data_IF_990525604243
#
_entry.id   IF_990525604243
#
_cell.length_a   1.000
_cell.length_b   1.000
_cell.length_c   1.000
_cell.angle_alpha   90.00
_cell.angle_beta   90.00
_cell.angle_gamma   90.00
#
_symmetry.space_group_name_H-M   'P 1'
#
loop_
_entity.id
_entity.type
_entity.pdbx_description
1 polymer ?
#
# COMPACT_ATOMS: atom_id res chain seq x y z
N UNK A 1 27.52 -3.50 -0.18
CA UNK A 1 26.04 -3.77 0.40
C UNK A 1 25.32 -2.33 -0.37
N UNK A 2 24.25 -2.54 -1.23
CA UNK A 2 23.78 -1.67 -2.07
C UNK A 2 22.43 -1.20 -1.00
N UNK A 3 22.35 -0.60 -0.60
CA UNK A 3 21.47 0.24 0.19
C UNK A 3 20.09 0.82 -0.74
N UNK A 4 19.36 -0.11 -0.75
CA UNK A 4 17.89 -0.15 -1.26
C UNK A 4 17.04 0.43 -0.57
N UNK A 5 16.95 1.55 -0.15
CA UNK A 5 15.98 2.31 0.00
C UNK A 5 14.31 1.35 0.43
N UNK A 6 14.09 0.88 1.57
CA UNK A 6 13.27 -0.07 1.79
C UNK A 6 11.74 0.19 1.51
N UNK A 7 11.22 1.40 1.67
CA UNK A 7 10.26 1.65 1.67
C UNK A 7 9.45 2.21 0.06
N UNK A 8 9.26 1.13 -0.64
CA UNK A 8 8.51 2.20 -2.11
C UNK A 8 8.85 0.90 -3.24
N UNK A 9 7.84 -0.31 -3.60
CA UNK A 9 7.74 -0.78 -4.85
C UNK A 9 7.03 0.29 -5.87
N UNK A 10 7.52 1.42 -5.74
CA UNK A 10 7.20 2.41 -6.97
C UNK A 10 8.05 2.23 -7.72
N UNK A 11 7.48 2.11 -8.77
CA UNK A 11 8.13 2.02 -10.50
C UNK A 11 8.03 3.57 -10.98
N UNK A 12 9.25 4.41 -11.47
CA UNK A 12 8.94 5.95 -11.48
C UNK A 12 8.60 5.66 -13.15
N UNK A 13 7.19 6.33 -13.65
CA UNK A 13 6.89 6.47 -14.75
C UNK A 13 6.16 7.45 -15.19
N UNK A 14 6.37 7.73 -16.60
CA UNK A 14 5.74 9.05 -16.99
C UNK A 14 4.16 8.69 -17.95
N UNK A 15 3.87 7.37 -17.43
CA UNK A 15 2.30 7.59 -17.82
C UNK A 15 0.94 8.23 -17.44
N UNK A 16 -0.06 7.98 -18.20
CA UNK A 16 -1.40 9.18 -17.80
C UNK A 16 -1.95 8.78 -16.81
N UNK A 17 -1.38 7.07 -16.53
CA UNK A 17 -2.01 6.40 -15.57
C UNK A 17 -0.96 7.08 -13.80
N UNK A 18 0.59 7.19 -14.16
CA UNK A 18 0.96 7.92 -12.90
C UNK A 18 0.54 9.32 -12.84
N UNK A 19 -0.15 10.12 -13.73
CA UNK A 19 -0.72 11.29 -13.74
C UNK A 19 -2.09 11.11 -12.68
N UNK A 20 -2.55 10.38 -12.80
CA UNK A 20 -4.09 10.16 -12.65
C UNK A 20 -3.99 10.74 -10.55
N UNK A 21 -5.09 11.12 -10.14
CA UNK A 21 -4.70 11.38 -8.65
C UNK A 21 -4.83 9.94 -7.86
N UNK A 22 -4.16 9.60 -6.48
CA UNK A 22 -4.55 8.50 -6.00
C UNK A 22 -6.11 7.76 -5.44
N UNK A 23 -6.32 9.10 -5.23
CA UNK A 23 -7.97 9.07 -4.95
C UNK A 23 -8.70 8.17 -5.82
N UNK A 24 -8.87 8.42 -7.07
CA UNK A 24 -9.68 8.14 -8.15
C UNK A 24 -9.29 6.50 -8.90
N UNK A 25 -8.10 6.43 -8.64
CA UNK A 25 -6.86 5.12 -9.00
C UNK A 25 -7.95 4.03 -7.49
N UNK A 26 -7.96 4.19 -6.87
CA UNK A 26 -8.27 3.66 -5.63
C UNK A 26 -9.93 3.54 -5.68
N UNK A 27 -10.24 4.44 -6.15
CA UNK A 27 -12.04 4.02 -6.20
C UNK A 27 -12.42 3.29 -7.61
N UNK A 28 -11.23 3.51 -8.52
CA UNK A 28 -11.56 2.66 -9.53
C UNK A 28 -11.15 1.34 -9.39
N UNK A 29 -10.39 0.77 -8.49
CA UNK A 29 -10.03 -0.60 -8.21
C UNK A 29 -11.22 -0.74 -6.84
N UNK A 30 -11.53 0.05 -6.23
CA UNK A 30 -12.79 -0.05 -5.59
C UNK A 30 -14.03 -0.97 -6.33
N UNK A 31 -14.15 -0.04 -7.10
CA UNK A 31 -15.50 -0.45 -8.31
C UNK A 31 -14.84 -1.71 -8.84
N UNK A 32 -13.83 -1.90 -9.38
CA UNK A 32 -13.82 -3.16 -9.86
C UNK A 32 -13.69 -4.26 -9.13
N UNK A 33 -13.07 -4.59 -8.45
CA UNK A 33 -12.97 -5.37 -7.60
C UNK A 33 -14.73 -5.80 -6.60
N UNK A 34 -15.72 -4.25 -6.47
CA UNK A 34 -16.78 -4.67 -6.25
C UNK A 34 -17.65 -4.92 -7.29
N UNK A 35 -17.77 -4.84 -8.36
CA UNK A 35 -17.89 -5.13 -9.60
C UNK A 35 -18.10 -6.38 -10.25
N UNK A 36 -16.46 -6.96 -9.92
CA UNK A 36 -16.27 -8.05 -10.32
C UNK A 36 -16.20 -9.35 -9.26
N UNK A 37 -17.08 -8.60 -8.25
CA UNK A 37 -17.94 -9.48 -6.91
C UNK A 37 -19.14 -9.98 -6.88
N UNK A 38 -19.62 -8.70 -7.30
CA UNK A 38 -21.00 -8.88 -7.21
C UNK A 38 -21.76 -8.72 -8.34
N UNK A 39 -21.05 -8.91 -9.55
CA UNK A 39 -22.23 -9.19 -10.92
C UNK A 39 -21.18 -10.59 -11.53
N UNK A 40 -22.48 -11.16 -10.74
CA UNK A 40 -21.94 -12.73 -11.50
C UNK A 40 -22.81 -12.80 -12.39
N UNK A 41 -22.26 -12.51 -13.88
CA UNK A 41 -22.57 -13.09 -15.34
C UNK A 41 -21.70 -13.28 -15.88
N UNK A 42 -21.24 -14.30 -16.15
CA UNK A 42 -20.40 -14.99 -17.29
C UNK A 42 -19.39 -14.84 -17.58
N UNK A 43 -18.60 -15.66 -18.06
CA UNK A 43 -17.12 -15.86 -18.10
C UNK A 43 -16.86 -14.71 -19.03
N UNK A 44 -17.16 -14.14 -19.84
CA UNK A 44 -16.83 -12.95 -20.83
C UNK A 44 -16.60 -11.67 -20.49
N UNK A 45 -17.20 -11.59 -18.69
CA UNK A 45 -16.90 -10.34 -17.99
C UNK A 45 -15.26 -10.26 -17.28
N UNK A 46 -14.93 -11.63 -16.64
CA UNK A 46 -13.80 -11.99 -16.12
C UNK A 46 -12.48 -11.76 -17.07
N UNK A 47 -12.47 -12.48 -18.89
CA UNK A 47 -12.01 -11.94 -19.41
C UNK A 47 -11.87 -10.21 -20.25
N UNK A 48 -12.78 -9.47 -19.96
CA UNK A 48 -12.90 -8.03 -20.39
C UNK A 48 -12.17 -7.20 -19.03
N UNK A 49 -12.55 -7.66 -18.12
CA UNK A 49 -11.65 -7.02 -17.10
C UNK A 49 -10.39 -7.28 -16.66
N UNK A 50 -10.05 -8.23 -17.73
CA UNK A 50 -8.43 -9.00 -17.41
C UNK A 50 -7.66 -8.34 -18.87
N UNK A 51 -8.59 -7.78 -19.34
CA UNK A 51 -7.82 -7.30 -20.90
C UNK A 51 -7.67 -5.67 -20.55
N UNK A 52 -8.78 -5.17 -20.13
CA UNK A 52 -8.75 -3.47 -19.39
C UNK A 52 -7.36 -3.30 -18.34
N UNK A 53 -7.07 -4.65 -17.71
CA UNK A 53 -5.67 -4.28 -16.47
C UNK A 53 -4.99 -4.83 -17.67
N UNK A 54 -4.70 -5.28 -18.79
CA UNK A 54 -3.41 -5.91 -19.11
C UNK A 54 -3.05 -4.61 -19.87
N UNK A 55 -4.01 -3.94 -20.41
CA UNK A 55 -4.32 -2.33 -21.20
C UNK A 55 -3.63 -1.30 -20.61
N UNK A 56 -3.80 -1.50 -18.97
CA UNK A 56 -3.42 -0.51 -18.29
C UNK A 56 -2.16 -0.26 -17.66
N UNK A 57 -1.65 -2.30 -17.64
CA UNK A 57 -0.20 -2.25 -17.83
C UNK A 57 0.54 -2.02 -18.76
N UNK A 58 0.05 -2.29 -20.69
CA UNK A 58 0.48 -1.48 -21.10
C UNK A 58 0.87 -0.64 -21.41
N UNK A 59 0.28 0.30 -21.28
CA UNK A 59 -0.25 2.33 -20.94
C UNK A 59 1.02 2.90 -20.21
N UNK A 60 1.11 1.88 -18.94
CA UNK A 60 1.47 2.41 -17.53
C UNK A 60 3.35 1.73 -17.87
N UNK A 61 3.58 1.02 -18.68
CA UNK A 61 5.03 0.99 -19.42
C UNK A 61 5.44 -0.39 -17.93
N UNK A 62 4.92 -0.60 -17.41
CA UNK A 62 5.39 -1.45 -16.38
C UNK A 62 6.28 -2.49 -17.15
N UNK A 63 7.20 -3.26 -16.36
CA UNK A 63 8.23 -4.06 -16.67
C UNK A 63 7.18 -5.54 -16.55
N UNK A 64 6.83 -6.35 -17.80
CA UNK A 64 6.02 -7.32 -17.31
C UNK A 64 7.06 -8.15 -16.32
N UNK A 65 8.31 -8.84 -16.12
CA UNK A 65 9.06 -9.40 -14.93
C UNK A 65 8.61 -9.12 -13.22
N UNK A 66 7.97 -7.51 -13.56
CA UNK A 66 7.23 -7.30 -12.03
C UNK A 66 6.71 -7.30 -11.70
N UNK A 67 5.30 -7.36 -12.82
CA UNK A 67 3.87 -8.16 -12.74
C UNK A 67 4.11 -9.55 -11.93
N UNK A 68 4.56 -9.95 -13.37
CA UNK A 68 4.71 -11.64 -12.86
C UNK A 68 5.28 -12.15 -11.36
N UNK A 69 6.15 -11.10 -11.04
CA UNK A 69 6.80 -11.55 -9.57
C UNK A 69 6.00 -10.98 -8.31
N UNK A 70 5.36 -10.43 -8.91
CA UNK A 70 4.14 -9.93 -7.29
C UNK A 70 2.98 -10.90 -7.55
N UNK A 71 2.56 -11.20 -8.80
CA UNK A 71 1.31 -12.58 -8.56
C UNK A 71 1.85 -13.72 -8.65
N UNK A 72 2.86 -13.65 -9.09
CA UNK A 72 3.53 -15.56 -8.80
C UNK A 72 3.40 -16.02 -7.68
N UNK A 73 3.79 -15.47 -6.53
CA UNK A 73 3.32 -16.20 -5.44
C UNK A 73 1.88 -16.74 -5.19
N UNK A 74 1.47 -15.92 -4.97
CA UNK A 74 -0.11 -15.87 -5.21
C UNK A 74 -1.61 -16.82 -5.99
N UNK A 75 -0.54 -16.99 -7.23
CA UNK A 75 -1.00 -18.01 -7.92
C UNK A 75 -1.83 -19.12 -7.91
N UNK A 76 -0.32 -19.66 -6.68
CA UNK A 76 -1.00 -20.64 -6.49
C UNK A 76 -2.78 -21.32 -5.61
N UNK A 77 -2.56 -20.04 -4.73
CA UNK A 77 -3.54 -20.24 -3.76
C UNK A 77 -4.91 -19.61 -4.58
N UNK A 78 -5.07 -18.85 -5.53
CA UNK A 78 -5.51 -18.69 -6.62
C UNK A 78 -6.28 -20.08 -7.47
N UNK A 79 -5.11 -20.69 -7.60
CA UNK A 79 -5.40 -21.86 -8.64
C UNK A 79 -6.25 -23.04 -7.45
N UNK A 80 -5.91 -23.13 -6.29
CA UNK A 80 -6.29 -24.65 -5.25
C UNK A 80 -8.07 -24.07 -5.17
N UNK A 81 -8.41 -22.17 -4.72
CA UNK A 81 -9.49 -21.26 -4.76
C UNK A 81 -10.52 -21.97 -5.83
N UNK A 82 -10.10 -21.93 -6.79
CA UNK A 82 -10.68 -22.19 -8.38
C UNK A 82 -11.41 -23.58 -8.61
N UNK A 83 -9.78 -24.00 -8.34
CA UNK A 83 -10.00 -25.72 -8.14
C UNK A 83 -11.42 -26.31 -7.38
N UNK A 84 -10.92 -25.44 -6.09
CA UNK A 84 -12.37 -26.00 -5.23
C UNK A 84 -13.85 -25.47 -5.25
N UNK A 85 -14.26 -24.48 -5.87
CA UNK A 85 -14.77 -23.71 -6.67
C UNK A 85 -15.59 -24.86 -7.67
N UNK A 86 -14.59 -25.01 -9.02
CA UNK A 86 -14.37 -26.18 -9.75
C UNK A 86 -15.71 -27.15 -9.24
N UNK A 87 -14.92 -27.58 -8.32
CA UNK A 87 -15.17 -29.13 -8.02
C UNK A 87 -17.24 -28.46 -7.38
N UNK A 88 -16.93 -27.55 -6.55
CA UNK A 88 -18.22 -27.29 -5.70
C UNK A 88 -20.05 -26.75 -6.64
N UNK A 89 -19.52 -25.59 -7.35
CA UNK A 89 -20.48 -25.07 -8.40
C UNK A 89 -20.42 -25.28 -9.83
N UNK A 90 -19.33 -25.17 -10.23
CA UNK A 90 -18.64 -26.09 -11.53
C UNK A 90 -17.42 -25.47 -11.75
N UNK A 91 -17.08 -25.64 -12.71
CA UNK A 91 -16.29 -25.23 -13.65
C UNK A 91 -16.13 -23.70 -14.26
N UNK A 92 -17.45 -23.72 -14.76
CA UNK A 92 -17.48 -21.84 -15.41
C UNK A 92 -17.41 -21.03 -13.83
N UNK A 93 -17.92 -21.33 -12.50
CA UNK A 93 -18.16 -20.49 -11.11
C UNK A 93 -16.20 -20.34 -11.10
N UNK A 94 -16.07 -21.51 -11.01
CA UNK A 94 -13.99 -21.73 -10.67
C UNK A 94 -13.43 -20.97 -11.30
N UNK A 95 -13.46 -20.92 -12.54
CA UNK A 95 -13.06 -19.66 -13.59
C UNK A 95 -12.93 -18.50 -13.11
N UNK A 96 -14.36 -18.07 -13.70
CA UNK A 96 -14.88 -16.74 -13.45
C UNK A 96 -14.06 -16.02 -11.64
N UNK A 97 -14.63 -16.97 -11.10
CA UNK A 97 -13.74 -16.05 -9.63
C UNK A 97 -12.20 -15.75 -9.65
N UNK A 98 -11.90 -17.45 -10.22
CA UNK A 98 -10.09 -16.94 -9.91
C UNK A 98 -10.02 -15.67 -11.26
N UNK A 99 -10.40 -15.88 -12.31
CA UNK A 99 -10.15 -14.47 -13.22
C UNK A 99 -10.37 -13.72 -12.60
N UNK A 100 -11.64 -13.22 -11.63
CA UNK A 100 -12.01 -12.11 -11.15
C UNK A 100 -10.99 -11.67 -9.93
N UNK A 101 -10.83 -12.59 -9.43
CA UNK A 101 -9.65 -12.11 -7.90
C UNK A 101 -8.48 -12.23 -8.80
N UNK A 102 -7.86 -12.49 -9.68
CA UNK A 102 -6.14 -12.47 -10.71
C UNK A 102 -6.25 -11.13 -10.95
N UNK A 103 -7.36 -10.33 -11.60
CA UNK A 103 -7.58 -9.49 -12.28
C UNK A 103 -7.81 -8.31 -11.28
N UNK A 104 -8.23 -7.98 -9.79
CA UNK A 104 -8.36 -7.26 -8.64
C UNK A 104 -7.03 -7.40 -7.86
N UNK A 105 -6.09 -8.13 -8.13
CA UNK A 105 -5.21 -8.36 -7.57
C UNK A 105 -3.93 -7.32 -8.54
N UNK A 106 -4.40 -7.79 -9.45
CA UNK A 106 -3.28 -7.25 -10.93
C UNK A 106 -3.77 -5.77 -11.04
N UNK A 107 -5.07 -4.96 -10.30
CA UNK A 107 -5.41 -3.67 -10.22
C UNK A 107 -4.93 -2.93 -9.23
N UNK A 108 -4.65 -3.84 -8.00
CA UNK A 108 -4.35 -3.44 -6.80
C UNK A 108 -2.48 -3.22 -7.04
N UNK A 109 -2.09 -4.22 -7.32
CA UNK A 109 -0.65 -4.57 -7.48
C UNK A 109 -0.43 -3.01 -8.67
N UNK A 110 -1.51 -3.03 -9.40
CA UNK A 110 -0.70 -1.61 -10.28
C UNK A 110 -1.13 -0.62 -9.66
N UNK A 111 -2.26 -0.04 -9.31
CA UNK A 111 -2.02 0.95 -7.94
C UNK A 111 -0.74 0.98 -7.31
N UNK A 112 -0.34 -0.02 -6.40
CA UNK A 112 1.06 0.56 -5.62
C UNK A 112 2.22 0.52 -6.41
N UNK A 113 2.43 -0.07 -7.29
CA UNK A 113 3.35 0.36 -8.75
C UNK A 113 3.40 1.80 -9.22
N UNK A 114 2.22 2.11 -9.35
CA UNK A 114 2.27 3.97 -10.15
C UNK A 114 1.91 4.84 -9.25
N UNK A 115 1.71 4.83 -7.74
CA UNK A 115 1.13 5.42 -6.72
C UNK A 115 2.55 5.98 -5.89
N UNK A 116 2.59 7.26 -5.41
CA UNK A 116 3.67 7.31 -4.30
C UNK A 116 2.99 7.56 -3.10
N UNK A 117 4.08 7.19 -1.72
CA UNK A 117 3.43 7.07 -0.60
C UNK A 117 2.84 8.39 -0.25
N UNK A 118 3.31 9.40 -1.06
CA UNK A 118 3.12 11.12 -0.59
C UNK A 118 1.60 11.37 -1.36
N UNK A 119 1.00 10.73 -2.73
CA UNK A 119 -0.33 10.79 -3.44
C UNK A 119 -1.19 10.02 -2.35
N UNK A 120 -0.97 8.76 -1.94
CA UNK A 120 -1.89 7.90 -1.13
C UNK A 120 -2.16 8.37 -0.07
N UNK A 121 -1.27 9.74 0.35
CA UNK A 121 -2.00 10.11 1.46
C UNK A 121 -2.66 11.60 1.33
N UNK A 122 -2.31 12.04 0.35
CA UNK A 122 -3.18 13.22 0.21
C UNK A 122 -4.67 12.88 -0.77
N UNK A 123 -4.73 11.52 -0.98
CA UNK A 123 -5.61 11.01 -1.25
C UNK A 123 -6.71 10.35 -0.10
N UNK A 124 -6.02 10.19 1.11
CA UNK A 124 -6.72 9.61 2.25
C UNK A 124 -7.23 10.86 3.07
N UNK A 125 -6.24 11.76 2.68
CA UNK A 125 -6.78 13.22 3.23
C UNK A 125 -8.15 13.83 2.67
N UNK A 126 -7.83 13.78 1.70
CA UNK A 126 -9.28 14.26 0.38
C UNK A 126 -10.34 13.80 0.80
N UNK A 127 -10.18 12.52 1.27
CA UNK A 127 -11.24 11.33 1.73
C UNK A 127 -12.03 12.02 2.96
N UNK A 128 -10.81 12.04 3.66
CA UNK A 128 -11.55 12.35 5.02
C UNK A 128 -12.03 13.71 5.47
N UNK A 129 -11.60 14.81 4.24
CA UNK A 129 -12.22 16.19 4.43
C UNK A 129 -14.18 16.33 4.11
N UNK A 130 -14.58 15.46 3.89
CA UNK A 130 -16.31 15.74 4.13
C UNK A 130 -16.27 15.28 5.39
N UNK A 131 -15.49 14.15 6.55
CA UNK A 131 -15.52 14.41 7.79
C UNK A 131 -15.65 15.50 8.43
N UNK A 132 -15.51 16.41 8.18
CA UNK A 132 -15.25 17.80 8.77
C UNK A 132 -16.47 18.14 9.41
N UNK A 133 -17.55 18.28 8.47
CA UNK A 133 -18.78 18.30 8.62
C UNK A 133 -19.05 18.03 9.84
N UNK A 134 -19.19 16.61 10.12
CA UNK A 134 -19.60 15.80 11.16
C UNK A 134 -19.06 15.72 12.54
N UNK A 135 -17.87 17.08 12.71
CA UNK A 135 -17.62 17.53 13.60
C UNK A 135 -16.07 16.25 14.03
N UNK A 136 -15.43 15.62 12.80
CA UNK A 136 -14.08 15.19 13.09
C UNK A 136 -13.12 16.43 12.87
N UNK A 137 -12.24 16.57 13.85
CA UNK A 137 -11.03 17.51 13.48
C UNK A 137 -9.56 16.93 12.33
N UNK A 138 -10.41 17.20 11.35
CA UNK A 138 -9.57 16.55 10.15
C UNK A 138 -8.05 17.23 10.02
N UNK A 139 -7.80 18.79 10.25
CA UNK A 139 -6.97 19.78 10.78
C UNK A 139 -5.53 18.57 11.41
N UNK A 140 -6.09 18.39 12.86
CA UNK A 140 -5.25 17.34 13.51
C UNK A 140 -5.22 16.05 13.53
N UNK A 141 -6.35 15.43 12.14
CA UNK A 141 -5.82 14.18 11.94
C UNK A 141 -4.46 14.71 10.55
N UNK A 142 -4.37 15.00 9.45
CA UNK A 142 -3.72 15.61 8.69
C UNK A 142 -2.62 15.99 9.34
N UNK A 143 -2.11 16.46 10.46
CA UNK A 143 -0.90 17.21 10.98
C UNK A 143 -0.48 16.04 12.15
N UNK A 144 -1.20 14.92 12.07
CA UNK A 144 -0.86 13.56 12.65
C UNK A 144 0.16 12.67 11.63
N UNK A 145 -0.84 12.90 10.65
CA UNK A 145 -0.28 11.56 9.24
C UNK A 145 0.63 12.26 8.76
N UNK A 146 1.00 13.36 8.52
CA UNK A 146 2.35 14.56 7.97
C UNK A 146 3.08 14.26 8.41
N UNK A 147 2.70 14.81 10.20
CA UNK A 147 4.45 13.90 10.98
C UNK A 147 4.85 13.00 10.99
N UNK A 148 3.29 12.13 11.15
CA UNK A 148 4.03 10.63 10.71
C UNK A 148 4.76 9.87 9.89
N UNK A 149 4.67 10.62 8.36
CA UNK A 149 5.21 10.29 7.41
C UNK A 149 6.62 10.78 7.35
N UNK A 150 7.03 11.82 7.65
CA UNK A 150 8.28 12.21 7.88
C UNK A 150 9.33 11.73 9.11
N UNK A 151 8.29 11.23 9.71
CA UNK A 151 9.05 10.44 11.13
C UNK A 151 9.42 9.21 10.43
N UNK A 152 8.52 8.12 10.11
CA UNK A 152 8.76 6.89 9.78
C UNK A 152 10.60 7.05 8.83
N UNK A 153 10.96 7.41 8.35
CA UNK A 153 12.10 7.33 7.40
C UNK A 153 13.46 7.67 8.60
N UNK A 154 13.07 8.71 10.07
CA UNK A 154 13.99 9.08 10.62
C UNK A 154 13.75 7.79 11.95
N UNK A 155 12.68 7.38 12.07
CA UNK A 155 12.50 6.01 13.12
C UNK A 155 13.49 5.23 12.60
N UNK A 156 13.71 4.54 10.79
CA UNK A 156 14.04 3.70 10.05
C UNK A 156 15.69 4.12 9.92
N UNK A 157 16.11 5.16 10.30
CA UNK A 157 17.36 5.63 10.22
C UNK A 157 17.94 5.28 11.87
N UNK A 158 17.03 5.59 12.95
CA UNK A 158 17.10 5.25 14.31
C UNK A 158 17.66 4.07 14.50
N UNK A 159 16.59 2.94 14.11
CA UNK A 159 16.58 1.64 14.41
C UNK A 159 18.26 1.37 13.08
N UNK A 160 18.44 1.20 12.02
CA UNK A 160 19.59 1.09 11.62
C UNK A 160 20.80 1.41 12.62
N UNK A 161 20.95 2.81 12.75
CA UNK A 161 21.79 3.31 13.81
C UNK A 161 22.11 2.38 15.49
N UNK A 162 20.82 2.18 15.62
CA UNK A 162 20.94 1.45 17.00
C UNK A 162 21.11 -0.04 16.38
N UNK A 163 21.05 -0.83 15.41
CA UNK A 163 21.60 -1.87 15.27
C UNK A 163 23.25 -1.76 14.92
N UNK A 164 23.39 -1.14 14.22
CA UNK A 164 24.71 -0.93 14.15
C UNK A 164 25.34 -1.03 15.21
N UNK A 165 25.65 0.06 16.40
CA UNK A 165 26.13 0.37 17.69
C UNK A 165 26.19 -1.36 18.39
N UNK A 166 24.82 -2.18 18.45
CA UNK A 166 25.21 -3.13 19.02
C UNK A 166 25.88 -4.53 18.20
N UNK A 167 25.67 -4.27 16.81
CA UNK A 167 26.38 -5.40 16.28
C UNK A 167 28.24 -5.03 16.40
N UNK A 168 28.37 -3.63 17.01
CA UNK A 168 29.95 -3.37 17.00
C UNK A 168 30.10 -3.49 18.56
N UNK A 169 29.45 -3.77 19.49
CA UNK A 169 29.75 -4.29 20.97
C UNK A 169 29.44 -5.27 21.12
N UNK A 170 29.20 -6.13 19.77
CA UNK A 170 29.00 -7.64 20.01
C UNK A 170 27.45 -8.41 20.91
N UNK A 171 27.01 -7.18 20.94
CA UNK A 171 25.68 -7.73 21.45
C UNK A 171 24.56 -7.97 20.52
N UNK A 172 24.82 -9.73 20.43
CA UNK A 172 24.13 -10.57 19.55
C UNK A 172 21.95 -10.04 19.40
N UNK A 173 21.63 -11.53 18.59
CA UNK A 173 19.87 -10.88 18.45
C UNK A 173 19.09 -10.87 19.83
N UNK A 174 19.72 -9.97 20.93
CA UNK A 174 18.78 -10.03 22.01
C UNK A 174 17.60 -8.78 21.85
N UNK A 175 16.51 -9.19 21.40
CA UNK A 175 15.49 -8.12 21.32
C UNK A 175 14.97 -7.24 22.57
N UNK A 176 15.45 -7.48 23.99
CA UNK A 176 15.11 -6.63 24.88
C UNK A 176 16.30 -5.76 24.81
N UNK A 177 17.26 -6.22 24.51
CA UNK A 177 18.58 -5.13 24.19
C UNK A 177 18.68 -4.19 23.03
N UNK A 178 17.52 -4.42 22.10
CA UNK A 178 16.74 -3.98 20.85
C UNK A 178 15.77 -2.85 21.05
N UNK A 179 14.62 -3.84 21.53
CA UNK A 179 13.18 -2.35 21.85
C UNK A 179 13.61 -1.48 22.79
N UNK A 180 13.99 -1.72 24.06
CA UNK A 180 14.53 -0.68 24.80
C UNK A 180 15.53 0.70 24.10
N UNK A 181 16.32 0.93 23.89
CA UNK A 181 16.85 2.29 23.15
C UNK A 181 16.27 2.19 22.35
N UNK A 182 15.36 1.84 21.52
CA UNK A 182 14.36 2.37 20.07
C UNK A 182 13.55 3.04 20.55
N UNK A 183 12.17 2.45 21.73
CA UNK A 183 11.65 2.49 22.57
C UNK A 183 11.76 3.82 22.59
N UNK A 184 12.82 4.01 24.14
CA UNK A 184 13.41 5.64 24.56
C UNK A 184 13.54 6.20 23.77
N UNK A 185 14.56 6.47 22.41
CA UNK A 185 14.63 7.46 21.83
C UNK A 185 13.18 7.92 21.06
N UNK A 186 12.53 6.61 20.55
CA UNK A 186 11.06 7.48 19.94
C UNK A 186 10.30 7.79 20.57
N UNK A 187 10.33 7.66 22.66
CA UNK A 187 9.68 8.56 22.94
C UNK A 187 9.68 9.80 23.33
N UNK A 188 11.27 9.76 23.66
CA UNK A 188 12.15 11.19 23.66
C UNK A 188 11.64 12.04 22.48
N UNK A 189 11.75 11.95 21.04
CA UNK A 189 11.48 11.95 19.66
C UNK A 189 10.10 12.98 19.87
N UNK A 190 9.11 12.17 20.42
CA UNK A 190 7.57 12.52 20.14
C UNK A 190 7.22 13.31 21.41
N UNK A 191 8.22 13.55 22.59
CA UNK A 191 8.24 15.09 23.69
C UNK A 191 8.17 15.78 22.74
N UNK A 192 9.75 15.51 22.43
CA UNK A 192 10.65 17.32 21.73
C UNK A 192 9.58 17.33 20.84
N UNK A 193 9.40 16.76 20.27
CA UNK A 193 8.20 17.37 18.85
C UNK A 193 6.87 17.78 19.13
N UNK A 194 6.12 17.40 20.58
CA UNK A 194 5.08 18.03 21.17
C UNK A 194 5.42 19.17 21.72
N UNK A 195 6.38 19.46 22.33
CA UNK A 195 7.05 20.69 22.94
C UNK A 195 7.22 21.45 21.76
N UNK A 196 7.54 21.25 20.83
CA UNK A 196 7.68 22.12 19.70
C UNK A 196 6.75 22.17 18.83
N UNK A 197 5.48 21.47 19.06
CA UNK A 197 4.55 21.78 18.27
C UNK A 197 3.54 23.00 19.12
N UNK A 198 3.63 22.79 20.15
CA UNK A 198 2.76 23.36 21.48
C UNK A 198 3.61 25.22 21.12
N UNK A 199 4.63 25.24 21.32
CA UNK A 199 5.67 26.42 21.26
C UNK A 199 5.20 26.99 19.88
N UNK A 200 4.81 26.22 18.68
CA UNK A 200 4.19 26.70 17.34
C UNK A 200 2.90 27.35 17.56
N UNK A 201 1.99 27.05 18.84
CA UNK A 201 0.76 27.37 18.33
C UNK A 201 -0.15 26.19 18.28
N UNK A 202 -0.19 24.93 17.78
CA UNK A 202 -0.62 23.52 17.38
C UNK A 202 -1.15 23.29 19.43
N UNK A 203 -2.66 23.67 19.26
CA UNK A 203 -3.36 22.56 19.67
C UNK A 203 -4.66 24.07 20.43
N UNK A 204 -4.26 25.06 20.09
CA UNK A 204 -5.57 26.35 19.63
C UNK A 204 -6.21 26.39 19.03
#
# INVERSE_FOLDING_TARGET
MRYAPPLGVYSPGHSWLHRLPAGLKLIVVLVLAVGTAALPTEPWHGVAVLWCIAAAYATARIPFGLAVRQIAPVVPLIALLGAYLAWQDGAAAGLVTSISVLASLAAANLVTLTTTIEEMMDAIEAGLAPLSKLGVNVEAISLAISLTIRLVPLMAHTVSEVADARAARGAGLSLTAFATPVVVRSIRRAQLMGDALLARGAGD
#
